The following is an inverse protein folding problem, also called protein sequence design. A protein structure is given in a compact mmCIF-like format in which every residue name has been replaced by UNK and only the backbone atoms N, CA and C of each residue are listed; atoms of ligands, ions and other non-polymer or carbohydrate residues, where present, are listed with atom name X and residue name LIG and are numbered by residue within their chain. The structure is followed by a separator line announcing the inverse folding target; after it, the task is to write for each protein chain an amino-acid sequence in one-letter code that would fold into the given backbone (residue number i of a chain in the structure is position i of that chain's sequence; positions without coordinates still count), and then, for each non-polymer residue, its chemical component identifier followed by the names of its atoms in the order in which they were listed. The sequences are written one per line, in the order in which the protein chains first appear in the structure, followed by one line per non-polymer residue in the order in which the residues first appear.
data_IF_116226762378
#
_entry.id   IF_116226762378
#
_cell.length_a   1.000
_cell.length_b   1.000
_cell.length_c   1.000
_cell.angle_alpha   90.00
_cell.angle_beta   90.00
_cell.angle_gamma   90.00
#
_symmetry.space_group_name_H-M   'P 1'
#
loop_
_entity.id
_entity.type
_entity.pdbx_description
1 polymer ?
#
# COMPACT_ATOMS: atom_id res chain seq x y z
N UNK A 1 15.92 -5.41 19.53
CA UNK A 1 15.75 -6.78 18.89
C UNK A 1 15.18 -6.25 17.97
N UNK A 2 15.06 -6.49 16.56
CA UNK A 2 14.58 -5.78 15.84
C UNK A 2 12.48 -6.68 16.13
N UNK A 3 12.03 -5.49 15.22
CA UNK A 3 10.46 -5.94 15.30
C UNK A 3 9.80 -6.77 13.90
N UNK A 4 9.33 -8.18 14.58
CA UNK A 4 9.22 -8.76 13.22
C UNK A 4 7.72 -8.73 12.69
N UNK A 5 7.25 -8.40 13.26
CA UNK A 5 5.62 -8.04 12.47
C UNK A 5 6.02 -6.38 11.40
N UNK A 6 7.02 -6.07 11.90
CA UNK A 6 7.39 -4.35 10.74
C UNK A 6 8.40 -5.46 9.27
N UNK A 7 9.13 -6.50 9.53
CA UNK A 7 9.78 -7.43 9.09
C UNK A 7 8.66 -7.77 7.75
N UNK A 8 7.57 -8.30 8.86
CA UNK A 8 6.82 -9.87 8.11
C UNK A 8 6.02 -8.56 6.90
N UNK A 9 5.20 -7.60 7.38
CA UNK A 9 4.88 -6.52 6.55
C UNK A 9 5.30 -6.19 5.37
N UNK A 10 6.65 -5.86 5.93
CA UNK A 10 7.50 -5.20 4.58
C UNK A 10 8.01 -6.21 3.47
N UNK A 11 8.25 -7.61 4.02
CA UNK A 11 8.31 -8.81 3.35
C UNK A 11 7.14 -8.64 2.15
N UNK A 12 5.94 -9.07 2.81
CA UNK A 12 4.76 -8.97 2.40
C UNK A 12 4.66 -7.96 1.50
N UNK A 13 4.92 -6.53 1.40
CA UNK A 13 4.96 -5.86 0.53
C UNK A 13 5.69 -6.07 -0.68
N UNK A 14 6.85 -6.23 -0.30
CA UNK A 14 7.61 -6.35 -1.37
C UNK A 14 7.09 -7.70 -2.59
N UNK A 15 6.55 -9.00 -1.89
CA UNK A 15 5.95 -10.10 -2.54
C UNK A 15 5.00 -9.97 -3.30
N UNK A 16 4.09 -8.58 -2.99
CA UNK A 16 2.64 -8.04 -3.65
C UNK A 16 3.55 -7.25 -5.20
N UNK A 17 4.13 -6.61 -4.21
CA UNK A 17 4.78 -5.52 -5.50
C UNK A 17 5.99 -6.32 -6.80
N UNK A 18 6.70 -7.52 -6.53
CA UNK A 18 7.02 -8.55 -7.60
C UNK A 18 6.02 -8.99 -8.41
N UNK A 19 4.83 -9.59 -8.08
CA UNK A 19 3.55 -10.22 -8.47
C UNK A 19 3.19 -9.34 -9.21
N UNK A 20 3.34 -7.84 -9.17
CA UNK A 20 2.20 -7.03 -9.85
C UNK A 20 3.36 -6.77 -11.33
N UNK A 21 4.41 -6.78 -10.41
CA UNK A 21 5.74 -6.26 -11.56
C UNK A 21 5.53 -7.87 -12.98
N UNK A 22 5.53 -8.56 -12.14
CA UNK A 22 5.38 -10.11 -13.31
C UNK A 22 4.09 -10.14 -13.81
N UNK A 23 3.29 -9.35 -13.48
CA UNK A 23 1.82 -9.46 -14.64
C UNK A 23 1.33 -8.06 -15.16
N UNK A 24 1.85 -7.32 -14.83
CA UNK A 24 1.73 -6.07 -15.66
C UNK A 24 3.01 -5.62 -16.83
N UNK A 25 3.77 -6.09 -16.57
CA UNK A 25 5.16 -5.68 -17.39
C UNK A 25 4.85 -6.89 -18.62
N UNK A 26 5.31 -5.88 -19.69
CA UNK A 26 4.84 -6.94 -21.11
C UNK A 26 3.36 -7.00 -21.14
N UNK A 27 2.79 -7.00 -20.37
CA UNK A 27 0.99 -7.00 -20.51
C UNK A 27 -0.01 -5.64 -20.31
N UNK A 28 0.93 -4.52 -20.45
CA UNK A 28 0.31 -3.96 -19.99
C UNK A 28 -0.98 -3.33 -21.08
N UNK A 29 -1.30 -3.63 -22.38
CA UNK A 29 -2.39 -3.69 -23.23
C UNK A 29 -3.26 -4.38 -22.78
N UNK A 30 -3.03 -5.58 -21.66
CA UNK A 30 -4.41 -6.33 -21.33
C UNK A 30 -4.87 -6.12 -20.06
N UNK A 31 -4.19 -5.44 -19.64
CA UNK A 31 -5.13 -4.99 -18.44
C UNK A 31 -6.69 -4.73 -18.58
N UNK A 32 -7.59 -4.05 -19.08
CA UNK A 32 -9.18 -3.70 -19.65
C UNK A 32 -9.48 -4.59 -19.79
N UNK A 33 -8.92 -5.63 -20.55
CA UNK A 33 -9.42 -6.84 -21.69
C UNK A 33 -9.08 -8.41 -20.66
N UNK A 34 -8.09 -8.66 -20.15
CA UNK A 34 -7.96 -10.04 -19.15
C UNK A 34 -8.11 -9.82 -17.96
N UNK A 35 -9.73 -10.04 -18.47
CA UNK A 35 -10.29 -9.95 -16.55
C UNK A 35 -9.18 -10.91 -15.60
N UNK A 36 -8.91 -11.71 -16.23
CA UNK A 36 -8.32 -12.92 -14.84
C UNK A 36 -6.61 -12.24 -14.13
N UNK A 37 -6.38 -11.67 -15.31
CA UNK A 37 -5.01 -10.94 -15.32
C UNK A 37 -5.34 -9.24 -14.31
N UNK A 38 -6.63 -8.42 -14.35
CA UNK A 38 -6.84 -7.38 -14.10
C UNK A 38 -7.58 -8.00 -12.34
N UNK A 39 -7.81 -8.75 -12.69
CA UNK A 39 -8.64 -9.42 -11.10
C UNK A 39 -6.68 -9.80 -10.05
N UNK A 40 -5.53 -10.54 -10.66
CA UNK A 40 -4.57 -10.63 -10.42
C UNK A 40 -4.11 -9.72 -9.69
N UNK A 41 -4.10 -8.51 -10.69
CA UNK A 41 -3.10 -7.42 -10.25
C UNK A 41 -3.52 -6.41 -9.54
N UNK A 42 -5.34 -5.92 -9.50
CA UNK A 42 -5.82 -5.43 -8.55
C UNK A 42 -5.91 -6.00 -7.23
N UNK A 43 -6.02 -7.34 -6.97
CA UNK A 43 -5.95 -8.07 -5.50
C UNK A 43 -4.30 -7.91 -5.21
N UNK A 44 -3.45 -7.92 -6.14
CA UNK A 44 -2.02 -7.53 -5.22
C UNK A 44 -1.92 -6.19 -4.75
N UNK A 45 -2.42 -5.58 -5.05
CA UNK A 45 -2.21 -4.15 -5.01
C UNK A 45 -3.15 -3.46 -3.82
N UNK A 46 -4.06 -4.09 -3.99
CA UNK A 46 -5.43 -4.31 -2.32
C UNK A 46 -4.36 -4.86 -1.52
N UNK A 47 -3.92 -6.01 -1.53
CA UNK A 47 -3.05 -6.77 0.06
C UNK A 47 -1.43 -5.76 0.17
N UNK A 48 -1.05 -5.35 -0.94
CA UNK A 48 0.13 -4.30 -0.56
C UNK A 48 -0.90 -3.65 -0.05
N UNK A 49 -1.85 -2.81 -0.13
CA UNK A 49 -2.64 -1.47 0.55
C UNK A 49 -2.60 -2.12 1.86
N UNK A 50 -3.41 -3.20 2.65
CA UNK A 50 -3.85 -3.72 2.97
C UNK A 50 -2.42 -3.85 4.78
N UNK A 51 -1.78 -4.59 4.15
CA UNK A 51 -0.10 -4.75 4.54
C UNK A 51 0.23 -2.95 4.66
N UNK A 52 0.65 -2.48 4.40
CA UNK A 52 0.64 -1.27 4.29
C UNK A 52 -0.02 -0.24 5.40
N UNK A 53 -1.28 -0.45 5.48
CA UNK A 53 -2.27 -0.14 7.01
C UNK A 53 -1.75 -0.47 7.54
N UNK A 54 -1.71 -2.33 7.91
CA UNK A 54 -1.29 -2.72 9.36
C UNK A 54 0.10 -2.53 9.57
N UNK A 55 1.24 -2.59 8.95
CA UNK A 55 2.19 -1.66 9.24
C UNK A 55 2.01 -0.26 9.97
N UNK A 56 1.55 0.44 9.51
CA UNK A 56 1.59 1.86 10.48
C UNK A 56 0.62 1.56 11.51
N UNK A 57 -0.62 0.83 11.18
CA UNK A 57 -1.42 0.62 12.21
C UNK A 57 -0.35 -0.18 13.75
N UNK A 58 0.40 -0.74 13.37
CA UNK A 58 1.39 -1.33 14.26
C UNK A 58 1.79 -0.37 14.94
N UNK A 59 3.12 0.27 14.18
CA UNK A 59 3.73 1.41 14.68
C UNK A 59 3.53 2.42 15.34
N UNK A 60 1.65 3.00 15.08
CA UNK A 60 1.16 3.95 15.58
C UNK A 60 1.15 3.15 16.91
N UNK A 61 0.59 1.87 17.27
CA UNK A 61 0.60 1.30 18.62
C UNK A 61 1.75 1.00 19.14
N UNK A 62 2.46 0.38 18.97
CA UNK A 62 3.80 0.35 19.58
C UNK A 62 4.50 1.90 20.24
N UNK A 63 4.44 2.78 19.45
CA UNK A 63 5.09 4.11 19.45
C UNK A 63 3.93 5.05 20.65
N UNK A 64 3.27 4.55 20.48
CA UNK A 64 1.70 5.45 21.50
C UNK A 64 1.82 6.38 20.83
N UNK A 65 1.34 6.74 19.20
CA UNK A 65 1.63 7.61 18.86
C UNK A 65 -0.22 7.83 18.57
N UNK A 66 -0.98 8.02 19.15
CA UNK A 66 -2.35 7.78 19.21
C UNK A 66 -3.19 7.28 18.74
N UNK A 67 -4.50 7.48 18.98
CA UNK A 67 -5.91 7.07 18.43
C UNK A 67 -6.47 7.06 16.96
N UNK A 68 -5.72 5.85 15.98
CA UNK A 68 -6.21 6.27 14.75
C UNK A 68 -8.15 6.01 14.91
N UNK A 69 -8.59 6.90 13.78
CA UNK A 69 -10.12 6.71 14.01
C UNK A 69 -10.75 6.06 13.05
N UNK A 70 -9.55 6.25 11.44
CA UNK A 70 -9.39 5.12 10.22
C UNK A 70 -8.04 4.79 9.72
N UNK A 71 -8.32 4.36 8.83
CA UNK A 71 -6.72 4.04 8.26
C UNK A 71 -5.74 5.22 8.05
N UNK A 72 -6.39 6.18 7.17
CA UNK A 72 -5.79 7.69 6.70
C UNK A 72 -4.91 7.91 8.17
N UNK A 73 -5.90 8.16 9.26
CA UNK A 73 -4.97 8.58 10.41
C UNK A 73 -3.96 8.13 10.94
N UNK A 74 -3.81 6.58 10.70
CA UNK A 74 -2.52 6.00 11.05
C UNK A 74 -0.88 6.87 10.58
N UNK A 75 -1.39 7.41 8.77
CA UNK A 75 -0.23 7.70 8.07
C UNK A 75 -0.17 8.94 8.75
N UNK A 76 -0.99 9.83 8.98
CA UNK A 76 -0.89 11.24 9.81
C UNK A 76 -0.18 11.12 10.89
N UNK A 77 -0.89 9.84 11.67
CA UNK A 77 -0.08 10.24 13.07
C UNK A 77 1.59 9.91 12.92
N UNK A 78 1.73 8.99 12.05
CA UNK A 78 3.44 8.76 12.15
C UNK A 78 4.07 10.00 10.99
N UNK A 79 3.73 10.86 10.12
CA UNK A 79 3.72 12.21 9.85
C UNK A 79 3.97 13.25 10.70
N UNK A 80 3.57 12.76 11.96
CA UNK A 80 3.33 13.81 12.91
C UNK A 80 4.15 13.83 14.12
N UNK A 81 4.63 12.54 14.02
CA UNK A 81 5.39 11.59 14.76
C UNK A 81 7.21 11.64 14.12
N UNK A 82 7.47 12.38 13.42
CA UNK A 82 8.67 12.78 12.19
C UNK A 82 8.82 11.57 11.55
N UNK A 83 8.28 9.97 11.48
CA UNK A 83 8.50 8.63 11.35
C UNK A 83 8.15 8.80 9.54
N UNK A 84 7.41 9.41 9.51
CA UNK A 84 7.04 9.19 7.73
C UNK A 84 6.74 10.81 7.10
N UNK A 85 8.20 10.95 6.37
CA UNK A 85 7.96 11.80 5.54
C UNK A 85 6.81 12.34 4.62
N UNK A 86 5.80 13.72 4.73
CA UNK A 86 4.86 14.31 4.48
C UNK A 86 4.62 13.69 3.41
N UNK A 87 5.39 13.70 2.00
CA UNK A 87 4.54 13.93 0.73
C UNK A 87 4.42 12.17 0.65
N UNK A 88 5.71 11.34 1.17
CA UNK A 88 5.32 10.08 1.00
C UNK A 88 3.18 9.62 1.87
N UNK A 89 3.69 10.44 2.61
CA UNK A 89 2.22 10.46 4.10
C UNK A 89 1.21 10.41 3.14
N UNK A 90 1.05 11.60 2.38
CA UNK A 90 0.17 12.13 1.55
C UNK A 90 -0.76 11.07 0.25
N UNK A 91 0.47 10.81 -0.16
CA UNK A 91 0.16 9.69 -1.26
C UNK A 91 -0.11 8.27 -0.75
N UNK A 92 0.30 8.03 0.65
CA UNK A 92 -0.38 6.79 1.47
C UNK A 92 -1.37 6.82 1.62
N UNK A 93 -1.96 8.23 2.17
CA UNK A 93 -3.58 8.50 2.25
C UNK A 93 -4.25 8.73 1.24
N UNK A 94 -3.69 8.76 -0.12
CA UNK A 94 -4.76 8.56 -1.51
C UNK A 94 -4.50 7.06 -1.39
N UNK A 95 -3.67 6.38 -1.30
CA UNK A 95 -3.79 4.19 -1.77
C UNK A 95 -5.04 3.92 -0.82
N UNK A 96 -5.36 4.54 0.70
CA UNK A 96 -6.45 4.19 1.66
C UNK A 96 -7.70 4.31 0.44
N UNK A 97 -7.59 5.58 -0.50
CA UNK A 97 -8.88 5.58 -0.91
C UNK A 97 -9.34 4.61 -2.08
N UNK A 98 -8.15 3.95 -2.34
CA UNK A 98 -7.97 2.80 -3.31
C UNK A 98 -8.44 1.46 -2.60
N UNK A 99 -8.22 1.49 -1.78
CA UNK A 99 -8.84 -0.05 -0.59
C UNK A 99 -9.75 0.45 -0.56
N UNK A 100 -10.44 1.62 -0.26
CA UNK A 100 -11.68 1.52 0.46
C UNK A 100 -12.72 1.30 -0.60
N UNK A 101 -12.24 1.68 -1.89
CA UNK A 101 -12.74 1.57 -3.21
C UNK A 101 -13.26 0.09 -3.49
N UNK A 102 -12.25 -0.38 -4.09
CA UNK A 102 -11.47 -2.15 -3.96
C UNK A 102 -12.65 -2.89 -2.68
N UNK A 103 -12.61 -2.85 -1.77
CA UNK A 103 -12.83 -3.95 -0.86
C UNK A 103 -14.62 -3.21 -0.61
N UNK A 104 -15.35 -2.26 -1.33
CA UNK A 104 -16.46 -1.59 -0.63
C UNK A 104 -17.66 -1.38 -2.14
N UNK A 105 -16.53 -1.24 -2.83
CA UNK A 105 -17.24 -0.91 -3.93
C UNK A 105 -16.27 -1.31 -5.66
N UNK A 106 -16.37 -2.42 -5.56
CA UNK A 106 -14.84 -2.99 -6.98
C UNK A 106 -15.25 -2.68 -8.21
N UNK A 107 -16.36 -2.49 -8.67
CA UNK A 107 -17.43 -1.97 -10.02
C UNK A 107 -16.79 -0.49 -10.28
N UNK A 108 -16.85 0.28 -9.19
CA UNK A 108 -16.54 1.48 -9.43
C UNK A 108 -15.38 1.53 -9.48
N UNK A 109 -14.31 1.08 -9.29
CA UNK A 109 -12.28 1.58 -9.97
C UNK A 109 -12.76 1.86 -10.99
N UNK A 110 -11.93 2.98 -11.43
CA UNK A 110 -11.42 3.86 -12.26
C UNK A 110 -9.64 2.69 -12.68
N UNK A 111 -10.23 2.24 -13.51
CA UNK A 111 -8.96 1.56 -14.11
C UNK A 111 -7.77 2.19 -15.10
N UNK A 112 -8.16 3.58 -15.12
CA UNK A 112 -6.84 4.37 -15.99
C UNK A 112 -6.22 4.91 -14.53
N UNK A 113 -6.79 4.81 -13.18
CA UNK A 113 -6.15 5.59 -12.16
C UNK A 113 -5.34 4.38 -11.53
N UNK A 114 -6.16 3.02 -11.25
CA UNK A 114 -4.98 1.75 -11.09
C UNK A 114 -3.89 1.43 -12.01
N UNK A 115 -4.55 1.85 -13.77
CA UNK A 115 -2.91 1.97 -14.29
C UNK A 115 -1.92 2.50 -13.93
N UNK A 116 -2.15 3.95 -13.39
CA UNK A 116 -1.43 4.64 -12.89
C UNK A 116 -0.50 4.96 -11.86
N UNK A 117 -1.43 3.63 -10.76
CA UNK A 117 -0.61 3.38 -10.14
C UNK A 117 0.07 2.45 -9.83
N UNK A 118 -0.15 1.64 -11.15
CA UNK A 118 1.20 0.57 -11.14
C UNK A 118 2.35 1.05 -12.24
N UNK A 119 2.04 2.51 -13.25
CA UNK A 119 3.05 2.92 -13.81
C UNK A 119 4.05 3.45 -12.86
N UNK A 120 3.31 4.78 -12.08
CA UNK A 120 4.07 5.76 -11.25
C UNK A 120 3.85 5.44 -9.80
N UNK A 121 2.83 4.32 -9.00
CA UNK A 121 3.08 4.99 -7.63
C UNK A 121 3.67 3.71 -6.56
N UNK A 122 3.81 2.76 -7.53
CA UNK A 122 4.71 1.41 -6.52
C UNK A 122 5.61 1.88 -5.72
N UNK A 123 6.09 2.66 -6.06
CA UNK A 123 7.81 3.06 -5.63
C UNK A 123 7.18 3.87 -3.93
N UNK A 124 5.72 3.70 -3.88
CA UNK A 124 5.77 4.67 -2.78
C UNK A 124 5.57 3.87 -1.69
N UNK A 125 5.02 2.37 -2.02
CA UNK A 125 4.89 1.23 -1.44
C UNK A 125 6.69 0.65 -0.89
N UNK A 126 7.34 0.42 -2.28
CA UNK A 126 8.61 0.07 -1.94
C UNK A 126 9.24 0.95 -0.85
N UNK A 127 8.98 2.49 -1.21
CA UNK A 127 10.01 3.03 0.20
C UNK A 127 8.79 3.25 1.37
N UNK A 128 7.73 2.99 1.40
CA UNK A 128 7.06 2.62 2.69
C UNK A 128 8.02 1.26 3.35
N UNK A 129 7.60 0.20 3.03
CA UNK A 129 8.16 -0.80 2.95
C UNK A 129 9.98 -1.14 3.32
N UNK A 130 10.37 -0.33 3.16
CA UNK A 130 11.90 0.38 3.65
C UNK A 130 11.89 0.85 4.83
N UNK A 131 11.22 2.16 4.82
CA UNK A 131 11.06 2.29 5.85
C UNK A 131 10.18 1.50 6.89
N UNK A 132 9.62 0.71 7.40
CA UNK A 132 8.70 -0.67 7.89
C UNK A 132 10.52 -1.25 8.70
N UNK A 133 11.15 -1.73 7.64
CA UNK A 133 12.33 -2.06 7.87
C UNK A 133 13.56 -1.41 8.90
N UNK A 134 13.58 -0.42 8.53
CA UNK A 134 14.23 0.77 9.25
C UNK A 134 14.03 0.86 10.57
N UNK A 135 12.82 0.88 10.90
CA UNK A 135 12.10 1.21 12.28
C UNK A 135 11.93 -0.33 12.91
N UNK A 136 12.42 -1.30 12.07
CA UNK A 136 12.37 -2.14 12.86
C UNK A 136 13.34 -3.00 13.96
#
# INVERSE_FOLDING_TARGET
MADDVLLNKAASIERCLKRIEEEYRGHEQEFETNYTRQDALILNLLRASETAIDGAMHLVRVGKLGLPQESRDAFKLLVRAGMLPSDLGGLLEKMVGFRNLAVHNYAELDLAIVRSIFEERLVDFRDFARLLIRLA
#
